data_IF_482916670185
#
_entry.id   IF_482916670185
#
_cell.length_a   1.000
_cell.length_b   1.000
_cell.length_c   1.000
_cell.angle_alpha   90.00
_cell.angle_beta   90.00
_cell.angle_gamma   90.00
#
_symmetry.space_group_name_H-M   'P 1'
#
loop_
_entity.id
_entity.type
_entity.pdbx_description
1 polymer ?
#
# COMPACT_ATOMS: atom_id res chain seq x y z
N UNK A 1 22.22 11.47 12.31
CA UNK A 1 20.71 11.42 13.17
C UNK A 1 19.48 11.56 11.99
N UNK A 2 19.07 10.47 11.92
CA UNK A 2 17.42 10.45 10.78
C UNK A 2 16.89 10.49 12.04
N UNK A 3 16.27 11.47 12.14
CA UNK A 3 15.09 11.48 13.18
C UNK A 3 14.04 11.22 12.03
N UNK A 4 13.31 9.69 13.03
CA UNK A 4 12.26 8.94 11.99
C UNK A 4 10.55 9.78 12.52
N UNK A 5 10.44 10.36 11.83
CA UNK A 5 9.58 10.94 11.62
C UNK A 5 8.62 9.97 11.28
N UNK A 6 7.96 9.66 12.59
CA UNK A 6 6.54 8.74 12.65
C UNK A 6 5.76 9.66 11.55
N UNK A 7 5.14 8.17 9.98
CA UNK A 7 4.78 8.91 9.16
C UNK A 7 3.04 8.56 9.41
N UNK A 8 2.68 10.21 9.23
CA UNK A 8 1.14 10.17 9.81
C UNK A 8 0.40 8.86 8.97
N UNK A 9 -0.41 8.53 9.28
CA UNK A 9 -0.98 7.16 9.10
C UNK A 9 -2.66 8.05 9.02
N UNK A 10 -3.65 7.95 8.23
CA UNK A 10 -5.11 8.14 8.31
C UNK A 10 -5.58 6.95 7.99
N UNK A 11 -6.22 6.12 8.60
CA UNK A 11 -7.47 4.49 8.86
C UNK A 11 -8.74 5.55 8.63
N UNK A 12 -9.25 4.90 7.08
CA UNK A 12 -10.63 4.79 7.12
C UNK A 12 -11.56 4.09 6.96
N UNK A 13 -12.06 3.54 8.22
CA UNK A 13 -13.27 2.85 7.86
C UNK A 13 -14.20 2.62 7.45
N UNK A 14 -14.94 1.36 6.36
CA UNK A 14 -16.25 1.47 5.78
C UNK A 14 -17.04 1.86 6.59
N UNK A 15 -18.16 2.75 5.85
CA UNK A 15 -19.42 3.62 6.43
C UNK A 15 -20.36 1.94 6.81
N UNK A 16 -20.00 0.83 5.73
CA UNK A 16 -21.20 -0.08 5.58
C UNK A 16 -21.14 -1.43 6.34
N UNK A 17 -19.77 -1.38 7.23
CA UNK A 17 -19.92 -2.39 8.70
C UNK A 17 -19.76 -3.65 7.82
N UNK A 18 -18.85 -3.96 6.72
CA UNK A 18 -19.25 -5.20 5.97
C UNK A 18 -17.70 -5.86 6.94
N UNK A 19 -17.51 -6.56 7.32
CA UNK A 19 -16.83 -7.24 7.67
C UNK A 19 -15.87 -8.44 7.09
N UNK A 20 -16.08 -8.07 5.63
CA UNK A 20 -15.19 -8.63 4.53
C UNK A 20 -14.62 -7.78 3.39
N UNK A 21 -15.08 -6.26 3.44
CA UNK A 21 -14.26 -5.42 3.07
C UNK A 21 -12.22 -5.42 3.16
N UNK A 22 -12.12 -5.33 1.94
CA UNK A 22 -10.33 -5.94 1.64
C UNK A 22 -10.03 -4.55 2.86
N UNK A 23 -8.83 -4.94 3.03
CA UNK A 23 -8.11 -4.03 3.52
C UNK A 23 -7.46 -3.16 2.47
N UNK A 24 -6.49 -1.69 2.39
CA UNK A 24 -6.00 -1.39 1.00
C UNK A 24 -4.97 -0.57 1.94
N UNK A 25 -3.47 -0.46 1.62
CA UNK A 25 -2.84 0.36 1.99
C UNK A 25 -2.24 1.30 0.48
N UNK A 26 -2.65 2.80 0.95
CA UNK A 26 -2.10 3.93 0.06
C UNK A 26 -0.69 4.51 0.55
N UNK A 27 -0.17 4.67 -0.12
CA UNK A 27 1.31 5.28 0.03
C UNK A 27 1.21 6.86 0.32
N UNK A 28 0.45 7.54 -0.17
CA UNK A 28 0.07 9.07 -0.96
C UNK A 28 -1.25 9.59 -0.67
N UNK A 29 -0.69 10.91 0.40
CA UNK A 29 -1.79 11.67 0.96
C UNK A 29 -2.81 12.25 -0.35
N UNK A 30 -2.38 12.64 -1.25
CA UNK A 30 -3.16 13.36 -2.64
C UNK A 30 -3.84 12.33 -3.69
N UNK A 31 -3.97 10.94 -2.88
CA UNK A 31 -4.83 10.38 -4.02
C UNK A 31 -6.04 10.56 -3.33
N UNK A 32 -7.23 10.86 -4.19
CA UNK A 32 -8.58 10.88 -3.59
C UNK A 32 -9.32 9.46 -3.52
N UNK A 33 -10.03 9.04 -2.73
CA UNK A 33 -10.35 8.10 -2.30
C UNK A 33 -11.89 7.84 -2.48
N UNK A 34 -12.52 9.29 -2.68
CA UNK A 34 -13.81 9.35 -2.03
C UNK A 34 -14.92 8.32 -2.16
N UNK A 35 -15.02 7.87 -3.62
CA UNK A 35 -15.92 7.13 -4.68
C UNK A 35 -15.25 5.63 -4.04
N UNK A 36 -13.92 4.87 -3.22
CA UNK A 36 -13.58 3.89 -2.75
C UNK A 36 -14.08 3.81 -1.43
N UNK A 37 -14.34 4.83 -0.27
CA UNK A 37 -14.47 4.39 1.06
C UNK A 37 -15.32 3.54 1.26
N UNK A 38 -16.76 3.60 0.64
CA UNK A 38 -17.63 2.61 1.17
C UNK A 38 -17.88 1.18 0.50
N UNK A 39 -16.62 1.08 -0.01
CA UNK A 39 -15.74 -0.50 -0.41
C UNK A 39 -15.11 -0.90 0.25
N UNK A 40 -13.60 -0.50 0.37
CA UNK A 40 -12.81 -0.74 1.27
C UNK A 40 -12.36 -0.05 2.45
N UNK A 41 -11.41 -0.59 3.43
CA UNK A 41 -11.16 -0.17 4.25
C UNK A 41 -9.43 0.06 4.24
N UNK A 42 -9.46 1.68 4.36
CA UNK A 42 -8.38 1.96 3.83
C UNK A 42 -7.15 2.69 5.11
N UNK A 43 -5.71 2.59 4.68
CA UNK A 43 -5.14 3.11 5.38
C UNK A 43 -4.17 3.80 4.73
N UNK A 44 -3.58 4.66 4.61
CA UNK A 44 -3.46 6.10 3.77
C UNK A 44 -2.18 6.40 4.83
N UNK A 45 -1.07 7.16 3.41
CA UNK A 45 0.12 7.95 4.45
C UNK A 45 -0.36 9.10 3.93
N UNK A 46 -0.20 9.84 5.18
CA UNK A 46 -0.49 11.40 5.04
C UNK A 46 0.36 12.49 5.72
N UNK A 47 1.95 11.33 5.52
CA UNK A 47 3.01 12.28 5.85
C UNK A 47 3.58 12.83 4.27
N UNK A 48 4.43 14.06 4.42
CA UNK A 48 5.34 14.59 3.09
C UNK A 48 6.11 13.48 2.95
N UNK A 49 6.19 13.10 1.45
CA UNK A 49 7.41 12.26 0.67
C UNK A 49 7.02 10.66 1.07
N UNK A 50 7.90 10.31 0.26
CA UNK A 50 7.59 8.61 0.47
C UNK A 50 7.59 8.12 1.81
N UNK A 51 6.99 6.74 2.08
CA UNK A 51 6.08 6.39 3.52
C UNK A 51 7.85 6.00 4.11
N UNK A 52 7.90 5.93 5.35
CA UNK A 52 9.15 5.54 5.68
C UNK A 52 9.19 3.63 5.38
N UNK A 53 10.67 3.28 5.09
CA UNK A 53 10.56 1.89 5.19
C UNK A 53 9.87 0.86 6.01
N UNK A 54 10.46 0.91 6.90
CA UNK A 54 9.88 0.25 8.74
C UNK A 54 8.44 0.57 8.54
N UNK A 55 7.71 1.48 8.28
CA UNK A 55 6.33 1.05 8.15
C UNK A 55 5.65 0.82 6.89
N UNK A 56 6.28 1.06 5.75
CA UNK A 56 5.66 0.30 4.91
C UNK A 56 5.83 -1.09 4.98
N UNK A 57 6.50 -1.91 5.60
CA UNK A 57 6.26 -3.13 5.61
C UNK A 57 5.60 -3.58 7.11
N UNK A 58 5.73 -2.81 7.77
CA UNK A 58 4.68 -3.15 9.13
C UNK A 58 3.32 -2.68 8.63
N UNK A 59 2.91 -2.27 7.73
CA UNK A 59 1.62 -2.03 7.00
C UNK A 59 1.02 -3.29 6.32
N UNK A 60 1.95 -3.09 5.26
CA UNK A 60 1.98 -3.81 4.22
C UNK A 60 2.22 -5.88 4.54
N UNK A 61 1.91 -5.64 6.12
CA UNK A 61 1.92 -7.41 6.83
C UNK A 61 0.47 -7.48 6.48
N UNK A 62 -0.55 -7.03 6.84
CA UNK A 62 -1.80 -6.58 7.19
C UNK A 62 -2.67 -6.69 6.40
N UNK A 63 -2.33 -6.10 5.12
CA UNK A 63 -3.43 -5.67 3.86
C UNK A 63 -3.62 -6.41 3.00
N UNK A 64 -4.58 -6.62 2.06
CA UNK A 64 -4.96 -7.16 1.11
C UNK A 64 -4.46 -6.56 -0.13
N UNK A 65 -4.14 -5.10 0.01
CA UNK A 65 -3.58 -4.56 -1.46
C UNK A 65 -2.77 -3.80 -1.08
N UNK A 66 -2.30 -3.01 -2.17
CA UNK A 66 -1.03 -2.18 -1.75
C UNK A 66 -1.21 -1.39 -2.79
N UNK A 67 -1.33 0.07 -2.85
CA UNK A 67 -1.31 1.26 -4.24
C UNK A 67 -0.15 2.20 -3.75
N UNK A 68 0.58 1.94 -4.59
CA UNK A 68 2.24 2.82 -4.35
C UNK A 68 2.16 3.69 -5.18
N UNK A 69 3.33 4.43 -5.56
CA UNK A 69 3.98 5.76 -6.38
C UNK A 69 5.28 5.40 -6.78
N UNK A 70 5.62 5.79 -8.15
CA UNK A 70 7.21 5.92 -8.31
C UNK A 70 8.56 5.90 -7.54
N UNK A 71 8.01 6.55 -5.83
CA UNK A 71 9.20 6.90 -5.38
C UNK A 71 9.15 5.70 -4.64
N UNK A 72 8.29 5.09 -4.15
CA UNK A 72 8.05 3.39 -3.26
C UNK A 72 9.28 2.72 -3.67
N UNK A 73 9.88 2.00 -3.01
CA UNK A 73 10.73 0.69 -3.34
C UNK A 73 9.75 -0.58 -2.77
N UNK A 74 9.31 -1.26 -3.81
CA UNK A 74 8.21 -2.43 -3.21
C UNK A 74 9.28 -3.47 -4.02
N UNK A 75 10.02 -3.74 -3.08
CA UNK A 75 11.50 -4.97 -3.23
C UNK A 75 10.79 -6.41 -2.20
N UNK A 76 11.98 -7.31 -2.72
CA UNK A 76 11.61 -8.60 -2.25
C UNK A 76 11.50 -8.57 -0.26
N UNK A 77 11.99 -7.38 0.18
CA UNK A 77 12.23 -7.11 1.33
C UNK A 77 10.63 -6.78 2.00
N UNK A 78 10.10 -5.85 1.31
CA UNK A 78 8.87 -5.22 1.29
C UNK A 78 7.74 -6.47 1.44
N UNK A 79 8.16 -7.32 0.35
CA UNK A 79 7.15 -8.08 -0.12
C UNK A 79 7.11 -9.31 0.20
N UNK A 80 8.22 -9.69 1.04
CA UNK A 80 8.25 -10.72 2.38
C UNK A 80 7.64 -10.55 3.77
N UNK A 81 7.70 -9.32 3.95
CA UNK A 81 6.48 -8.89 5.03
C UNK A 81 4.88 -9.33 4.55
N UNK A 82 4.81 -9.10 3.35
CA UNK A 82 3.75 -9.13 3.30
C UNK A 82 3.01 -10.11 3.17
N UNK A 83 2.40 -10.86 4.38
CA UNK A 83 1.60 -12.11 4.10
C UNK A 83 0.21 -12.34 3.50
N UNK A 84 -0.21 -11.14 3.84
CA UNK A 84 -1.80 -10.84 3.28
C UNK A 84 -1.99 -10.23 1.93
N UNK A 85 -0.75 -10.10 1.32
CA UNK A 85 -0.94 -9.04 -0.04
C UNK A 85 -1.65 -10.23 -1.21
N UNK A 86 -2.43 -9.53 -1.90
CA UNK A 86 -2.80 -10.10 -2.82
C UNK A 86 -2.43 -9.46 -4.58
N UNK A 87 -2.64 -8.23 -4.15
CA UNK A 87 -2.22 -7.08 -5.21
C UNK A 87 -1.75 -6.27 -5.29
N UNK A 88 -0.42 -5.76 -6.07
CA UNK A 88 -0.17 -4.27 -5.71
C UNK A 88 -0.48 -3.28 -7.01
N UNK A 89 -0.68 -2.19 -6.80
CA UNK A 89 -0.56 -1.18 -7.89
C UNK A 89 -0.22 -0.16 -8.01
N UNK A 90 0.11 0.68 -8.58
CA UNK A 90 1.10 1.35 -8.76
C UNK A 90 0.66 2.81 -9.70
N UNK A 91 0.60 3.85 -9.30
CA UNK A 91 0.33 5.07 -10.21
C UNK A 91 1.83 5.81 -11.02
N UNK A 92 2.22 4.84 -11.56
CA UNK A 92 3.09 5.24 -12.83
C UNK A 92 3.33 4.03 -14.18
N UNK A 93 4.08 4.84 -15.05
CA UNK A 93 4.05 4.36 -16.58
C UNK A 93 5.35 3.05 -16.66
N UNK A 94 5.85 2.69 -15.82
CA UNK A 94 6.83 1.72 -15.47
C UNK A 94 6.82 1.02 -14.01
N UNK A 95 7.85 0.24 -13.65
CA UNK A 95 7.42 -0.51 -12.48
C UNK A 95 9.35 -1.21 -11.79
N UNK A 96 9.92 -0.11 -12.16
CA UNK A 96 11.29 -0.30 -11.97
C UNK A 96 11.30 -0.23 -10.76
N UNK A 97 10.50 0.51 -9.90
CA UNK A 97 10.58 0.32 -8.62
C UNK A 97 9.83 -0.91 -7.85
N UNK A 98 9.18 -1.76 -8.20
CA UNK A 98 8.63 -3.05 -7.82
C UNK A 98 9.40 -4.33 -8.12
N UNK A 99 9.40 -5.13 -7.34
CA UNK A 99 10.07 -6.30 -8.02
C UNK A 99 8.81 -7.32 -8.11
N UNK A 100 8.71 -6.92 -9.48
CA UNK A 100 7.85 -8.05 -10.61
C UNK A 100 8.15 -9.27 -10.45
N UNK A 101 9.48 -9.89 -9.97
CA UNK A 101 9.62 -11.07 -10.38
C UNK A 101 8.93 -11.89 -8.84
N UNK A 102 9.46 -11.18 -7.76
CA UNK A 102 9.07 -11.60 -6.33
C UNK A 102 7.43 -11.50 -6.42
N UNK A 103 6.87 -10.23 -7.28
CA UNK A 103 5.36 -10.25 -7.15
C UNK A 103 4.73 -11.54 -7.72
N UNK A 104 5.64 -11.88 -9.12
CA UNK A 104 4.53 -13.33 -9.87
C UNK A 104 4.73 -14.96 -8.87
N UNK A 105 5.95 -14.53 -7.98
CA UNK A 105 6.04 -15.91 -7.06
C UNK A 105 4.76 -15.77 -6.12
N UNK A 106 4.25 -14.78 -5.82
CA UNK A 106 3.67 -14.09 -4.55
C UNK A 106 2.13 -15.05 -5.38
N UNK A 107 0.39 -15.00 -5.15
CA UNK A 107 0.04 -15.00 -5.53
C UNK A 107 -0.75 -13.52 -5.68
N UNK A 108 0.10 -12.79 -6.30
CA UNK A 108 0.25 -11.11 -6.35
C UNK A 108 -1.00 -11.10 -8.11
N UNK A 109 -1.84 -10.34 -8.16
CA UNK A 109 -2.35 -10.17 -9.49
C UNK A 109 -1.58 -8.41 -9.93
N UNK A 110 -1.21 -8.53 -11.22
CA UNK A 110 -0.41 -7.15 -11.83
C UNK A 110 -1.53 -6.52 -12.36
N UNK A 111 -1.74 -5.36 -12.00
CA UNK A 111 -3.28 -4.50 -12.17
C UNK A 111 -2.65 -3.14 -12.41
N UNK A 112 -2.41 -2.84 -13.47
CA UNK A 112 -2.35 -1.47 -14.01
C UNK A 112 -3.57 -0.63 -14.39
N UNK A 113 -3.93 0.20 -13.42
CA UNK A 113 -4.60 1.50 -14.26
C UNK A 113 -4.38 2.74 -13.90
#
# INVERSE_FOLDING_TARGET
MATASAAKILRISNQAGASKAPNVLVTDKDVDLSQLREKIQVIQSIGDGAMPRDQLKQQVANVDALYCLVRDQINKEVLDAAKKLKVVSTMSVGFDHIDIQECKKMVIAEEVL
#
